data_IF_439356388570
#
_entry.id   IF_439356388570
#
_cell.length_a   1.000
_cell.length_b   1.000
_cell.length_c   1.000
_cell.angle_alpha   90.00
_cell.angle_beta   90.00
_cell.angle_gamma   90.00
#
_symmetry.space_group_name_H-M   'P 1'
#
loop_
_entity.id
_entity.type
_entity.pdbx_description
1 polymer ?
#
# COMPACT_ATOMS: atom_id res chain seq x y z
N UNK A 1 -29.70 2.95 0.00
CA UNK A 1 -30.86 3.45 0.98
C UNK A 1 -29.54 3.12 2.27
N UNK A 2 -29.23 4.74 2.46
CA UNK A 2 -29.61 5.75 2.14
C UNK A 2 -29.23 6.87 2.60
N UNK A 3 -29.17 7.77 1.69
CA UNK A 3 -27.80 8.94 1.45
C UNK A 3 -29.24 10.31 2.19
N UNK A 4 -29.10 10.56 3.18
CA UNK A 4 -29.46 11.48 3.81
C UNK A 4 -28.32 12.43 3.20
N UNK A 5 -28.64 13.21 2.35
CA UNK A 5 -27.41 14.03 1.74
C UNK A 5 -28.10 15.76 2.82
N UNK A 6 -27.36 15.48 3.61
CA UNK A 6 -26.73 16.94 4.30
C UNK A 6 -26.21 17.27 3.54
N UNK A 7 -26.59 18.78 3.38
CA UNK A 7 -25.43 19.67 2.30
C UNK A 7 -24.59 20.00 2.96
N UNK A 8 -24.02 19.37 3.24
CA UNK A 8 -22.49 19.86 3.64
C UNK A 8 -21.69 20.54 2.19
N UNK A 9 -20.65 21.10 3.52
CA UNK A 9 -20.27 22.30 2.42
C UNK A 9 -19.78 21.77 1.26
N UNK A 10 -19.35 22.24 0.03
CA UNK A 10 -18.37 21.40 -0.60
C UNK A 10 -17.10 21.01 -0.45
N UNK A 11 -16.35 21.94 0.22
CA UNK A 11 -15.17 21.61 1.34
C UNK A 11 -15.16 20.01 1.30
N UNK A 12 -16.16 19.59 1.97
CA UNK A 12 -15.97 18.25 3.15
C UNK A 12 -15.66 17.27 1.81
N UNK A 13 -15.88 17.39 0.46
CA UNK A 13 -16.05 16.11 -0.59
C UNK A 13 -14.44 16.22 -0.91
N UNK A 14 -13.47 17.57 -0.92
CA UNK A 14 -11.90 17.47 -1.56
C UNK A 14 -11.39 16.68 -0.26
N UNK A 15 -11.81 17.17 1.33
CA UNK A 15 -11.19 16.02 2.23
C UNK A 15 -11.13 14.57 2.09
N UNK A 16 -12.49 14.33 1.74
CA UNK A 16 -12.71 12.62 1.01
C UNK A 16 -11.71 12.50 0.41
N UNK A 17 -11.21 12.93 -0.68
CA UNK A 17 -10.49 12.36 -1.97
C UNK A 17 -9.02 12.58 -1.48
N UNK A 18 -8.79 13.68 -0.93
CA UNK A 18 -7.59 14.05 -0.43
C UNK A 18 -7.10 12.91 0.53
N UNK A 19 -8.05 12.54 1.40
CA UNK A 19 -7.73 11.54 2.46
C UNK A 19 -7.16 9.89 1.72
N UNK A 20 -8.08 9.87 0.76
CA UNK A 20 -8.06 8.55 -0.01
C UNK A 20 -6.90 8.53 -0.98
N UNK A 21 -6.51 9.35 -1.59
CA UNK A 21 -5.27 10.27 -2.86
C UNK A 21 -3.74 10.07 -1.52
N UNK A 22 -3.85 10.20 -0.25
CA UNK A 22 -2.29 10.14 0.65
C UNK A 22 -2.25 9.02 1.09
N UNK A 23 -3.42 8.00 1.05
CA UNK A 23 -3.28 6.79 1.70
C UNK A 23 -2.55 6.02 0.74
N UNK A 24 -3.11 5.74 -0.39
CA UNK A 24 -2.72 5.28 -1.56
C UNK A 24 -1.27 5.76 -2.18
N UNK A 25 -0.90 6.97 -2.01
CA UNK A 25 0.07 7.29 -2.33
C UNK A 25 1.14 7.03 -1.03
N UNK A 26 0.89 7.11 -0.21
CA UNK A 26 1.91 6.42 1.56
C UNK A 26 2.37 5.14 1.39
N UNK A 27 0.95 4.48 1.26
CA UNK A 27 1.28 2.94 1.30
C UNK A 27 2.02 2.39 -0.11
N UNK A 28 2.17 2.88 -1.26
CA UNK A 28 2.63 2.27 -2.47
C UNK A 28 3.90 2.58 -2.46
N UNK A 29 4.20 3.92 -1.64
CA UNK A 29 5.40 4.54 -1.25
C UNK A 29 6.52 3.32 -0.27
N UNK A 30 6.03 3.34 0.62
CA UNK A 30 6.16 1.99 1.58
C UNK A 30 6.65 0.99 1.20
N UNK A 31 5.64 0.60 0.52
CA UNK A 31 5.71 -1.19 0.05
C UNK A 31 6.66 -0.94 -1.34
N UNK A 32 6.77 -0.15 -1.90
CA UNK A 32 8.07 0.02 -3.16
C UNK A 32 9.02 0.50 -2.16
N UNK A 33 9.44 1.12 -1.00
CA UNK A 33 10.96 1.15 -0.62
C UNK A 33 11.20 -0.13 0.08
N UNK A 34 10.71 -1.20 0.90
CA UNK A 34 9.92 -1.93 1.46
C UNK A 34 10.64 -3.20 0.66
N UNK A 35 10.28 -3.36 -0.79
CA UNK A 35 10.68 -4.15 -1.41
C UNK A 35 11.63 -3.68 -2.55
N UNK A 36 12.40 -2.05 -2.80
CA UNK A 36 12.94 -2.05 -2.88
C UNK A 36 14.73 -2.46 -2.33
N UNK A 37 14.45 -2.30 -0.75
CA UNK A 37 15.42 -2.58 -0.01
C UNK A 37 15.82 -3.94 0.33
N UNK A 38 14.50 -4.63 0.10
CA UNK A 38 14.88 -6.42 0.56
C UNK A 38 14.83 -7.26 -0.73
N UNK A 39 14.46 -6.27 -2.03
CA UNK A 39 14.93 -6.90 -3.30
C UNK A 39 17.02 -6.67 -3.56
N UNK A 40 17.42 -5.81 -3.23
CA UNK A 40 18.79 -5.72 -3.08
C UNK A 40 19.57 -6.85 -2.23
N UNK A 41 19.18 -6.23 -0.95
CA UNK A 41 19.87 -7.85 -0.28
C UNK A 41 19.42 -9.21 -0.71
N UNK A 42 17.80 -9.37 -1.60
CA UNK A 42 18.05 -10.87 -1.91
C UNK A 42 19.15 -11.46 -3.42
N UNK A 43 19.37 -10.45 -3.69
CA UNK A 43 20.23 -10.36 -5.04
C UNK A 43 21.61 -10.56 -4.88
N UNK A 44 22.17 -10.18 -3.62
CA UNK A 44 23.32 -10.35 -2.88
C UNK A 44 23.61 -12.00 -2.26
N UNK A 45 21.98 -12.52 -1.69
CA UNK A 45 21.93 -13.74 -1.46
C UNK A 45 21.91 -14.50 -2.49
N UNK A 46 21.67 -14.39 -3.33
CA UNK A 46 20.86 -14.81 -4.73
C UNK A 46 22.75 -15.85 -5.33
N UNK A 47 23.91 -14.73 -5.16
CA UNK A 47 25.21 -14.76 -5.59
C UNK A 47 25.68 -15.61 -4.52
N UNK A 48 25.72 -15.46 -3.27
CA UNK A 48 26.39 -15.68 -2.54
C UNK A 48 26.33 -17.36 -2.15
N UNK A 49 24.67 -17.48 -1.84
CA UNK A 49 24.03 -18.58 -1.34
C UNK A 49 22.75 -19.09 -1.59
N UNK A 50 22.57 -19.74 -3.03
CA UNK A 50 21.54 -19.81 -3.66
C UNK A 50 20.34 -20.92 -2.76
N UNK A 51 20.96 -21.13 -1.81
CA UNK A 51 19.89 -21.96 -0.86
C UNK A 51 19.25 -21.37 0.12
N UNK A 52 19.63 -20.24 0.50
CA UNK A 52 18.73 -19.29 1.40
C UNK A 52 18.29 -18.24 0.83
N UNK A 53 17.81 -18.04 -0.91
CA UNK A 53 17.25 -17.43 -1.48
C UNK A 53 15.42 -17.33 -1.33
N UNK A 54 15.16 -18.92 -1.14
CA UNK A 54 13.90 -18.68 -1.02
C UNK A 54 13.19 -18.42 0.18
N UNK A 55 13.89 -18.33 1.11
CA UNK A 55 13.51 -17.85 2.65
C UNK A 55 13.53 -16.32 2.88
N UNK A 56 15.04 -16.14 1.76
CA UNK A 56 14.32 -14.20 1.68
C UNK A 56 13.40 -13.20 1.23
N UNK A 57 12.77 -14.42 0.14
CA UNK A 57 11.50 -13.65 -0.65
C UNK A 57 10.43 -13.04 0.93
N UNK A 58 10.48 -13.64 1.52
CA UNK A 58 9.54 -13.74 2.93
C UNK A 58 9.25 -12.13 3.48
N UNK A 59 10.53 -11.19 3.51
CA UNK A 59 10.45 -9.72 3.50
C UNK A 59 9.67 -9.00 2.31
N UNK A 60 10.51 -9.61 1.14
CA UNK A 60 9.60 -8.77 0.13
C UNK A 60 7.91 -9.22 0.16
N UNK A 61 7.84 -9.80 0.36
CA UNK A 61 6.00 -10.22 0.27
C UNK A 61 5.46 -9.76 1.58
N UNK A 62 6.18 -9.26 2.90
CA UNK A 62 5.69 -8.65 3.78
C UNK A 62 5.51 -6.85 3.61
N UNK A 63 6.31 -6.59 2.56
CA UNK A 63 6.49 -5.44 1.85
C UNK A 63 5.61 -4.77 1.18
N UNK A 64 5.06 -6.11 0.16
CA UNK A 64 4.05 -6.28 -0.69
C UNK A 64 2.73 -5.91 -0.67
N UNK A 65 2.30 -6.51 0.83
CA UNK A 65 1.03 -6.45 1.24
C UNK A 65 0.52 -4.86 2.07
N UNK A 66 1.45 -4.34 2.93
CA UNK A 66 0.99 -3.00 2.64
C UNK A 66 0.50 -2.13 2.04
N UNK A 67 0.73 -2.27 0.56
CA UNK A 67 0.41 -1.85 -0.68
C UNK A 67 -1.16 -2.15 -0.94
N UNK A 68 -1.09 -3.72 -0.22
CA UNK A 68 -3.03 -3.99 -0.83
C UNK A 68 -3.70 -3.27 0.40
N UNK A 69 -3.46 -3.05 1.62
CA UNK A 69 -4.24 -2.26 2.76
C UNK A 69 -4.60 -1.05 1.83
N UNK A 70 -3.25 -0.17 1.45
CA UNK A 70 -3.80 1.06 1.31
C UNK A 70 -4.86 0.71 -0.02
N UNK A 71 -4.68 -0.25 -0.73
CA UNK A 71 -5.93 -0.04 -1.92
C UNK A 71 -7.35 0.06 -1.62
N UNK A 72 -7.16 -1.34 -0.76
CA UNK A 72 -8.55 -2.07 -0.02
C UNK A 72 -9.32 -0.55 0.54
N UNK A 73 -8.66 -0.15 1.69
CA UNK A 73 -9.24 0.92 2.29
C UNK A 73 -9.93 2.19 1.24
N UNK A 74 -8.92 2.29 0.69
CA UNK A 74 -9.63 3.41 -0.61
C UNK A 74 -11.06 3.00 -1.13
N UNK A 75 -10.52 1.73 -1.71
CA UNK A 75 -12.01 1.07 -2.07
C UNK A 75 -12.99 0.77 -1.45
N UNK A 76 -12.94 0.58 0.01
CA UNK A 76 -14.24 0.54 0.81
C UNK A 76 -14.90 2.18 1.32
N UNK A 77 -13.88 2.72 1.37
CA UNK A 77 -14.29 4.30 1.43
C UNK A 77 -15.03 4.74 0.08
N UNK A 78 -14.56 4.69 -1.33
CA UNK A 78 -14.90 5.08 -2.74
C UNK A 78 -16.91 4.07 -2.57
N UNK A 79 -16.37 2.93 -2.03
CA UNK A 79 -17.57 2.38 -2.37
C UNK A 79 -18.72 2.08 -1.33
N UNK A 80 -18.78 3.12 -0.16
CA UNK A 80 -19.47 3.39 1.08
C UNK A 80 -19.79 4.58 1.03
#
# INVERSE_FOLDING_TARGET
MSDNVVACSPHSTFFGYLGVTSAIVFANAGSAYGAARSGMAMSMTGVMRPDLVMRSIIPVVMAGILGIYGLILAIIIVQR
#
